data_IF_988157476656
#
_entry.id   IF_988157476656
#
_cell.length_a   1.000
_cell.length_b   1.000
_cell.length_c   1.000
_cell.angle_alpha   90.00
_cell.angle_beta   90.00
_cell.angle_gamma   90.00
#
_symmetry.space_group_name_H-M   'P 1'
#
loop_
_entity.id
_entity.type
_entity.pdbx_description
1 polymer ?
#
# COMPACT_ATOMS: atom_id res chain seq x y z
N UNK A 1 -10.87 -17.57 8.12
CA UNK A 1 -10.42 -16.78 7.23
C UNK A 1 -8.92 -16.12 7.61
N UNK A 2 -8.10 -16.21 7.01
CA UNK A 2 -6.62 -16.01 7.12
C UNK A 2 -6.62 -14.54 7.34
N UNK A 3 -5.82 -14.25 8.48
CA UNK A 3 -5.55 -12.28 8.60
C UNK A 3 -3.67 -12.68 8.86
N UNK A 4 -2.90 -11.14 8.34
CA UNK A 4 -1.62 -10.91 8.54
C UNK A 4 -1.48 -9.89 8.73
N UNK A 5 -0.33 -9.55 9.90
CA UNK A 5 -0.11 -8.23 9.75
C UNK A 5 1.07 -7.70 9.91
N UNK A 6 1.53 -6.55 8.50
CA UNK A 6 2.75 -6.54 8.39
C UNK A 6 3.15 -5.13 8.29
N UNK A 7 4.34 -5.12 9.43
CA UNK A 7 4.34 -3.32 9.61
C UNK A 7 5.84 -3.23 8.93
N UNK A 8 5.44 -2.03 7.34
CA UNK A 8 6.53 -1.53 7.07
C UNK A 8 7.23 -0.30 7.46
N UNK A 9 8.34 -0.34 7.88
CA UNK A 9 9.15 0.48 8.26
C UNK A 9 9.61 1.93 7.38
N UNK A 10 9.45 3.24 8.12
CA UNK A 10 9.41 4.37 6.65
C UNK A 10 11.07 4.26 6.91
N UNK A 11 11.34 4.25 5.34
CA UNK A 11 12.98 4.11 4.70
C UNK A 11 13.68 5.55 5.50
N UNK A 12 14.91 5.22 5.84
CA UNK A 12 15.91 6.12 6.53
C UNK A 12 16.27 7.06 5.11
N UNK A 13 15.98 8.06 5.13
CA UNK A 13 16.61 9.58 4.62
C UNK A 13 18.14 10.04 5.06
N UNK A 14 19.01 9.83 4.22
CA UNK A 14 20.03 10.50 4.29
C UNK A 14 19.85 11.73 4.46
N UNK A 15 20.24 12.59 5.47
CA UNK A 15 20.28 14.47 5.84
C UNK A 15 21.34 14.69 4.40
N UNK A 16 20.87 15.83 3.74
CA UNK A 16 21.31 16.24 2.45
C UNK A 16 22.40 18.09 3.06
N UNK A 17 23.43 18.31 3.09
CA UNK A 17 23.52 20.11 3.35
C UNK A 17 23.34 20.82 1.80
N UNK A 18 22.10 21.65 2.23
CA UNK A 18 21.61 22.88 1.85
C UNK A 18 23.17 23.80 1.28
N UNK A 19 23.28 23.85 0.10
CA UNK A 19 24.77 24.60 -0.72
C UNK A 19 24.35 26.28 -0.08
N UNK A 20 22.86 26.59 0.36
CA UNK A 20 23.00 28.37 0.18
C UNK A 20 23.28 28.48 1.93
N UNK A 21 22.94 27.33 2.63
CA UNK A 21 22.59 27.72 4.45
C UNK A 21 23.72 27.14 4.91
N UNK A 22 24.55 25.86 4.02
CA UNK A 22 25.15 25.11 4.97
C UNK A 22 24.82 23.76 6.01
N UNK A 23 23.46 24.20 5.91
CA UNK A 23 22.28 23.60 7.20
C UNK A 23 22.02 21.92 6.83
N UNK A 24 22.22 20.89 7.41
CA UNK A 24 21.32 19.90 7.16
C UNK A 24 19.77 19.59 6.67
N UNK A 25 19.52 19.25 6.16
CA UNK A 25 18.25 19.38 6.01
C UNK A 25 18.12 17.61 5.53
N UNK A 26 16.59 17.03 6.20
CA UNK A 26 16.29 15.61 5.96
C UNK A 26 14.97 15.50 5.27
N UNK A 27 14.96 15.20 3.80
CA UNK A 27 13.15 14.48 3.52
C UNK A 27 12.84 14.35 4.52
N UNK A 28 11.52 14.47 4.26
CA UNK A 28 10.40 12.84 4.87
C UNK A 28 10.24 12.23 4.27
N UNK A 29 10.25 10.76 5.10
CA UNK A 29 10.58 9.55 3.85
C UNK A 29 9.17 9.10 3.54
N UNK A 30 8.13 10.16 3.54
CA UNK A 30 6.63 10.02 2.69
C UNK A 30 6.72 10.17 1.37
N UNK A 31 5.64 9.66 0.79
CA UNK A 31 5.16 9.54 -0.74
C UNK A 31 3.80 10.22 -0.53
N UNK A 32 3.63 11.90 -0.78
CA UNK A 32 2.27 12.19 -0.85
C UNK A 32 1.56 12.59 -1.58
N UNK A 33 0.15 12.56 -1.83
CA UNK A 33 -0.17 12.93 -3.27
C UNK A 33 -0.57 14.21 -3.24
N UNK A 34 -0.28 15.62 -2.02
CA UNK A 34 -0.30 17.02 -2.41
C UNK A 34 0.97 17.46 -2.70
N UNK A 35 1.86 16.79 -2.48
CA UNK A 35 3.45 17.04 -2.20
C UNK A 35 3.36 16.92 -4.33
N UNK A 36 4.51 18.26 -4.43
CA UNK A 36 4.46 18.45 -5.75
C UNK A 36 6.16 17.94 -6.13
N UNK A 37 6.68 17.39 -5.64
CA UNK A 37 7.75 16.83 -5.61
C UNK A 37 8.37 16.83 -6.98
N UNK A 38 9.22 16.71 -7.84
CA UNK A 38 9.73 16.00 -8.85
C UNK A 38 10.29 14.69 -8.77
N UNK A 39 10.12 14.10 -9.80
CA UNK A 39 9.93 12.55 -9.73
C UNK A 39 11.34 11.79 -9.32
N UNK A 40 12.22 12.38 -9.67
CA UNK A 40 13.59 12.10 -9.56
C UNK A 40 14.00 11.85 -8.21
N UNK A 41 12.98 12.73 -7.44
CA UNK A 41 13.55 12.99 -5.79
C UNK A 41 12.25 11.39 -5.09
N UNK A 42 11.25 11.32 -5.41
CA UNK A 42 10.43 10.55 -4.99
C UNK A 42 10.59 9.27 -5.67
N UNK A 43 11.38 8.49 -7.11
CA UNK A 43 11.78 7.39 -7.24
C UNK A 43 12.78 6.50 -5.85
N UNK A 44 13.48 7.40 -5.62
CA UNK A 44 14.23 6.16 -5.06
C UNK A 44 13.93 5.85 -3.62
N UNK A 45 12.87 6.98 -3.15
CA UNK A 45 12.26 6.60 -1.74
C UNK A 45 11.05 5.33 -2.07
N UNK A 46 10.41 5.49 -3.22
CA UNK A 46 9.55 4.56 -3.44
C UNK A 46 9.90 3.02 -3.69
N UNK A 47 11.13 3.37 -4.09
CA UNK A 47 11.79 1.89 -4.43
C UNK A 47 12.13 1.07 -3.38
N UNK A 48 12.72 2.10 -2.38
CA UNK A 48 12.95 1.93 -0.40
C UNK A 48 11.69 1.20 0.14
N UNK A 49 10.41 2.19 -0.21
CA UNK A 49 9.44 1.36 0.41
C UNK A 49 8.98 0.00 -0.48
N UNK A 50 9.06 0.10 -1.54
CA UNK A 50 8.80 -1.55 -2.37
C UNK A 50 10.04 -2.61 -2.00
N UNK A 51 10.92 -2.40 -1.76
CA UNK A 51 12.07 -3.30 -1.08
C UNK A 51 11.33 -3.56 0.61
N UNK A 52 11.14 -2.87 1.44
CA UNK A 52 11.00 -2.59 3.16
C UNK A 52 9.81 -3.90 2.94
N UNK A 53 8.84 -3.52 1.76
CA UNK A 53 7.58 -4.22 2.01
C UNK A 53 7.78 -5.03 1.64
N UNK A 54 8.40 -6.06 1.05
CA UNK A 54 8.57 -7.28 0.48
C UNK A 54 9.51 -7.85 1.68
N UNK A 55 10.59 -7.25 2.09
CA UNK A 55 11.39 -7.53 3.53
C UNK A 55 10.74 -7.77 4.65
N UNK A 56 9.32 -7.18 4.64
CA UNK A 56 8.57 -7.14 6.03
C UNK A 56 7.28 -8.01 5.74
N UNK A 57 7.01 -8.43 4.41
CA UNK A 57 6.40 -9.24 4.29
C UNK A 57 6.92 -11.05 4.06
N UNK A 58 7.96 -10.83 4.07
CA UNK A 58 8.84 -12.33 4.59
C UNK A 58 9.06 -12.44 5.93
N UNK A 59 9.55 -11.44 6.53
CA UNK A 59 9.56 -11.51 8.14
C UNK A 59 7.89 -11.50 8.50
N UNK A 60 6.98 -11.02 8.63
CA UNK A 60 5.80 -11.46 8.94
C UNK A 60 5.05 -12.52 8.60
N UNK A 61 6.18 -13.66 7.70
CA UNK A 61 5.28 -14.79 7.08
C UNK A 61 3.73 -14.96 6.35
N UNK A 62 4.16 -13.54 5.55
CA UNK A 62 3.01 -13.46 4.44
C UNK A 62 3.00 -14.73 3.56
N UNK A 63 2.11 -15.87 3.87
CA UNK A 63 2.24 -16.58 2.75
C UNK A 63 2.26 -15.79 0.93
N UNK A 64 2.74 -16.51 -0.51
CA UNK A 64 2.86 -16.34 -1.52
C UNK A 64 1.94 -17.01 -2.02
N UNK A 65 1.24 -16.43 -3.33
CA UNK A 65 -0.17 -17.14 -4.03
C UNK A 65 -1.41 -17.30 -3.22
N UNK A 66 -1.42 -15.70 -2.69
CA UNK A 66 -3.03 -16.25 -2.35
C UNK A 66 -4.13 -15.62 -4.02
N UNK A 67 -5.19 -16.09 -3.70
CA UNK A 67 -5.80 -15.92 -4.73
C UNK A 67 -6.86 -14.31 -4.80
N UNK A 68 -7.05 -13.86 -3.31
CA UNK A 68 -7.89 -12.70 -3.40
C UNK A 68 -7.41 -12.33 -1.62
N UNK A 69 -7.31 -11.10 -1.74
CA UNK A 69 -6.83 -9.87 -0.42
C UNK A 69 -7.45 -9.05 0.01
N UNK A 70 -8.06 -8.40 0.96
CA UNK A 70 -8.22 -7.39 1.05
C UNK A 70 -7.45 -6.83 2.03
N UNK A 71 -6.90 -5.33 1.50
CA UNK A 71 -6.15 -4.62 2.28
C UNK A 71 -6.61 -3.03 3.49
N UNK A 72 -5.95 -3.36 4.43
CA UNK A 72 -6.09 -2.03 5.26
C UNK A 72 -4.98 -1.67 5.87
N UNK A 73 -4.87 -0.45 5.63
CA UNK A 73 -3.28 0.09 6.31
C UNK A 73 -3.86 1.19 7.43
N UNK A 74 -2.88 1.70 8.25
CA UNK A 74 -3.15 2.34 9.24
C UNK A 74 -1.50 3.35 9.07
N UNK A 75 -2.10 4.42 8.57
CA UNK A 75 -0.21 4.91 9.10
C UNK A 75 0.02 5.95 10.39
N UNK A 76 1.21 5.48 10.57
CA UNK A 76 2.03 6.05 12.17
C UNK A 76 3.18 7.11 11.44
N UNK A 77 2.53 8.19 11.95
CA UNK A 77 3.73 9.22 12.06
C UNK A 77 4.39 9.64 13.21
N UNK A 78 5.29 9.87 13.23
CA UNK A 78 6.23 10.81 14.60
C UNK A 78 5.29 12.11 15.47
N UNK A 79 5.11 12.69 14.61
CA UNK A 79 3.75 14.02 15.29
C UNK A 79 2.10 13.98 15.02
N UNK A 80 1.87 13.74 16.48
CA UNK A 80 0.32 13.80 16.25
C UNK A 80 0.22 14.74 15.53
N UNK A 81 0.25 15.32 14.63
CA UNK A 81 -0.54 16.29 13.86
C UNK A 81 -1.76 15.42 13.06
N UNK A 82 -2.85 16.27 12.68
CA UNK A 82 -4.26 15.92 12.24
C UNK A 82 -3.31 15.68 10.43
N UNK A 83 -3.67 14.90 10.19
CA UNK A 83 -3.89 14.86 8.47
C UNK A 83 -4.64 13.59 8.26
N UNK A 84 -4.97 13.95 6.92
CA UNK A 84 -5.52 12.88 5.67
C UNK A 84 -4.41 11.55 5.12
N UNK A 85 -5.13 10.68 5.91
CA UNK A 85 -4.34 9.31 5.45
C UNK A 85 -4.46 9.07 4.30
N UNK A 86 -5.63 8.94 4.07
CA UNK A 86 -5.61 8.87 2.03
C UNK A 86 -4.39 9.65 1.47
N UNK A 87 -4.46 10.98 1.86
CA UNK A 87 -3.01 11.21 1.13
C UNK A 87 -1.71 10.46 1.10
N UNK A 88 -1.34 9.62 2.11
CA UNK A 88 -0.89 8.60 1.77
C UNK A 88 -0.52 7.60 0.37
N UNK A 89 -1.92 7.11 -0.35
CA UNK A 89 -2.10 6.54 -1.06
C UNK A 89 -0.77 5.75 -1.94
N UNK A 90 -0.24 7.52 -1.90
CA UNK A 90 1.54 6.77 -3.34
C UNK A 90 2.66 6.01 -2.40
N UNK A 91 2.48 6.01 -1.05
CA UNK A 91 3.39 5.33 -0.21
C UNK A 91 2.67 4.08 -0.29
N UNK A 92 1.33 3.62 0.45
CA UNK A 92 0.25 2.41 0.20
C UNK A 92 0.53 2.25 -1.16
N UNK A 93 0.57 2.67 -2.43
CA UNK A 93 0.73 1.75 -3.43
C UNK A 93 2.51 1.00 -3.86
N UNK A 94 3.50 2.14 -3.40
CA UNK A 94 4.72 2.15 -2.83
C UNK A 94 4.96 -0.07 -2.30
N UNK A 95 4.32 0.48 -1.09
CA UNK A 95 3.97 -0.90 -0.78
C UNK A 95 3.59 -2.28 -0.63
N UNK A 96 2.12 -1.97 -1.84
CA UNK A 96 1.54 -3.20 -2.33
C UNK A 96 2.58 -3.71 -3.46
N UNK A 97 2.87 -2.85 -4.32
CA UNK A 97 3.90 -2.97 -5.35
C UNK A 97 4.71 -4.28 -4.86
N UNK A 98 5.45 -3.93 -3.36
CA UNK A 98 6.35 -4.53 -3.02
C UNK A 98 5.85 -6.15 -2.13
N UNK A 99 4.47 -6.09 -1.86
CA UNK A 99 4.32 -7.04 -1.37
C UNK A 99 3.41 -8.30 -2.69
N UNK A 100 3.45 -7.56 -3.83
CA UNK A 100 3.51 -8.52 -4.79
C UNK A 100 5.00 -8.43 -5.55
N UNK A 101 5.67 -8.43 -5.73
CA UNK A 101 7.33 -8.41 -5.52
C UNK A 101 7.37 -9.67 -4.50
N UNK A 102 7.62 -9.76 -3.45
CA UNK A 102 7.07 -10.90 -2.58
C UNK A 102 6.03 -12.03 -2.91
N UNK A 103 5.33 -11.79 -4.12
CA UNK A 103 4.90 -12.76 -4.48
C UNK A 103 3.33 -13.21 -3.75
N UNK A 104 2.96 -12.31 -3.24
CA UNK A 104 1.77 -12.29 -2.16
C UNK A 104 0.33 -12.68 -2.92
N UNK A 105 0.63 -11.88 -4.04
CA UNK A 105 -0.84 -12.39 -5.33
C UNK A 105 -0.28 -12.24 -6.32
N UNK A 106 -0.65 -12.80 -7.47
CA UNK A 106 -0.31 -12.22 -8.92
C UNK A 106 0.11 -11.28 -9.54
N UNK A 107 -1.48 -10.32 -9.27
CA UNK A 107 -1.40 -9.00 -9.92
C UNK A 107 -1.94 -8.20 -8.68
N UNK A 108 -1.81 -6.93 -8.80
CA UNK A 108 -2.28 -5.98 -7.65
C UNK A 108 -3.65 -4.79 -8.18
N UNK A 109 -4.48 -5.78 -9.78
CA UNK A 109 -4.90 -5.33 -10.10
C UNK A 109 -6.83 -5.81 -8.99
N UNK A 110 -7.54 -5.06 -9.36
CA UNK A 110 -9.14 -5.39 -8.29
C UNK A 110 -9.54 -7.11 -8.43
N UNK A 111 -9.08 -7.67 -9.00
CA UNK A 111 -9.54 -9.57 -9.12
C UNK A 111 -8.91 -9.81 -8.02
N UNK A 112 -7.52 -9.52 -7.64
CA UNK A 112 -6.36 -10.27 -6.45
C UNK A 112 -6.44 -9.01 -5.18
N UNK A 113 -6.57 -8.11 -5.60
CA UNK A 113 -6.75 -6.77 -4.31
C UNK A 113 -7.65 -5.61 -4.57
N UNK A 114 -7.95 -5.93 -2.75
CA UNK A 114 -8.93 -4.66 -2.77
C UNK A 114 -8.76 -4.22 -1.71
N UNK A 115 -8.16 -2.64 -2.22
CA UNK A 115 -8.29 -1.61 -1.30
C UNK A 115 -6.86 -1.00 -2.09
N UNK A 116 -5.89 -0.69 -1.53
CA UNK A 116 -5.59 -0.40 0.05
C UNK A 116 -6.42 0.65 1.05
N UNK A 117 -7.27 0.43 2.08
CA UNK A 117 -8.15 1.25 2.82
C UNK A 117 -7.28 1.72 3.52
N UNK A 118 -6.99 3.19 3.64
CA UNK A 118 -6.00 3.96 4.37
C UNK A 118 -6.63 4.62 5.92
N UNK A 119 -6.68 4.34 7.24
CA UNK A 119 -6.63 4.85 8.37
C UNK A 119 -5.58 5.71 8.92
N UNK A 120 -5.85 6.89 10.18
CA UNK A 120 -5.19 6.93 10.78
C UNK A 120 -4.33 5.99 11.78
N UNK A 121 -3.20 5.84 11.82
CA UNK A 121 -2.67 4.55 12.71
C UNK A 121 -1.78 5.62 14.39
N UNK A 122 -2.00 6.81 14.33
CA UNK A 122 -1.52 7.75 15.35
C UNK A 122 -0.21 7.70 15.67
N UNK A 123 0.10 8.07 16.80
CA UNK A 123 1.45 8.39 17.02
C UNK A 123 2.40 7.01 17.35
N UNK A 124 3.65 7.17 16.48
CA UNK A 124 4.82 6.05 16.58
C UNK A 124 6.11 6.54 15.74
N UNK A 125 6.65 5.32 15.99
CA UNK A 125 7.85 5.26 14.55
C UNK A 125 7.14 5.90 13.36
N UNK A 126 7.78 5.84 12.49
CA UNK A 126 7.14 6.03 11.48
C UNK A 126 6.80 4.81 10.47
N UNK A 127 5.82 4.58 10.18
CA UNK A 127 5.50 2.98 9.25
C UNK A 127 4.21 2.91 9.02
N UNK A 128 4.05 2.38 7.96
CA UNK A 128 2.36 1.60 7.70
C UNK A 128 2.00 0.12 8.25
N UNK A 129 1.38 0.13 9.43
CA UNK A 129 0.93 -1.22 9.75
C UNK A 129 -0.10 -1.74 8.58
N UNK A 130 -0.54 -2.45 8.05
CA UNK A 130 -1.32 -3.60 7.09
C UNK A 130 -1.74 -4.79 7.64
N UNK A 131 -2.83 -4.46 7.39
CA UNK A 131 -3.92 -5.62 7.53
C UNK A 131 -4.53 -6.40 6.32
N UNK A 132 -3.99 -7.89 6.30
CA UNK A 132 -3.99 -8.04 4.96
C UNK A 132 -4.55 -9.46 5.46
N UNK A 133 -5.60 -9.64 4.78
CA UNK A 133 -6.84 -10.34 4.91
C UNK A 133 -7.56 -11.67 3.54
N UNK A 134 -7.39 -12.72 3.49
CA UNK A 134 -7.80 -13.57 2.78
C UNK A 134 -8.96 -13.21 2.10
N UNK A 135 -9.80 -13.25 1.07
CA UNK A 135 -11.28 -13.50 0.88
C UNK A 135 -11.27 -14.38 -0.41
N UNK A 136 -11.90 -14.95 0.97
CA UNK A 136 -12.31 -16.56 0.13
C UNK A 136 -13.10 -16.42 -1.20
N UNK A 137 -12.27 -17.03 -2.49
CA UNK A 137 -13.05 -17.10 -3.33
C UNK A 137 -14.95 -17.66 -3.63
N UNK A 138 -15.55 -16.45 -2.83
CA UNK A 138 -17.15 -17.09 -3.27
C UNK A 138 -17.40 -17.88 -4.96
N UNK A 139 -17.76 -19.09 -5.12
CA UNK A 139 -17.83 -19.54 -6.22
C UNK A 139 -18.97 -17.90 -6.69
N UNK A 140 -19.28 -17.62 -8.08
CA UNK A 140 -19.82 -17.24 -8.63
C UNK A 140 -21.40 -17.67 -8.05
N UNK A 141 -22.07 -17.06 -7.11
CA UNK A 141 -23.53 -17.14 -7.21
C UNK A 141 -24.38 -17.34 -8.92
N UNK A 142 -24.67 -17.94 -9.04
CA UNK A 142 -25.31 -17.56 -10.71
C UNK A 142 -25.77 -16.77 -10.62
N UNK A 143 -25.33 -15.59 -11.44
CA UNK A 143 -25.90 -14.51 -12.46
C UNK A 143 -26.52 -15.12 -13.23
N UNK A 144 -27.58 -15.52 -13.40
CA UNK A 144 -28.01 -16.13 -14.97
C UNK A 144 -27.91 -14.83 -15.95
N UNK A 145 -26.94 -15.10 -16.94
CA UNK A 145 -26.37 -14.35 -18.09
C UNK A 145 -27.71 -14.50 -18.96
N UNK A 146 -29.01 -14.23 -18.50
CA UNK A 146 -30.30 -14.28 -19.40
C UNK A 146 -30.11 -12.98 -20.50
N UNK A 147 -30.00 -13.13 -21.82
CA UNK A 147 -29.56 -11.82 -22.39
C UNK A 147 -31.37 -10.66 -22.59
N UNK A 148 -31.41 -9.53 -22.07
CA UNK A 148 -32.26 -8.51 -22.55
C UNK A 148 -32.50 -9.31 -23.81
N UNK A 149 -32.99 -9.79 -25.09
CA UNK A 149 -33.25 -9.69 -25.94
C UNK A 149 -34.00 -10.96 -26.54
N UNK A 150 -35.16 -11.09 -25.90
CA UNK A 150 -36.46 -12.23 -26.29
C UNK A 150 -37.72 -12.01 -26.28
N UNK A 151 -38.04 -10.79 -26.81
CA UNK A 151 -39.70 -10.10 -27.26
C UNK A 151 -39.59 -10.23 -28.41
N UNK A 152 -39.48 -10.81 -29.42
CA UNK A 152 -40.19 -11.05 -30.94
C UNK A 152 -40.74 -11.74 -31.19
N UNK A 153 -42.28 -11.99 -31.48
CA UNK A 153 -43.56 -13.04 -32.30
C UNK A 153 -44.20 -13.65 -30.90
N UNK A 154 -45.97 -13.23 -31.28
CA UNK A 154 -45.96 -13.27 -32.15
C UNK A 154 -47.39 -12.24 -31.71
#
# INVERSE_FOLDING_TARGET
MREWTVTVPAPYIKPVRKQKTGKMFTRKPWLNSNDRDHWRVLSPIRADWRRLAAEAAAAAGLPQGLDRVTITGRVVKTRAGDFDAMNFYPTAKAIVDGLIDHGMCEDDNNRYVEGPFLFEGGKGDPCIVLTIREVPVSLPSGVDDTPLGAVLGK
#
